data_IF_795710065386
#
_entry.id   IF_795710065386
#
_cell.length_a   1.000
_cell.length_b   1.000
_cell.length_c   1.000
_cell.angle_alpha   90.00
_cell.angle_beta   90.00
_cell.angle_gamma   90.00
#
_symmetry.space_group_name_H-M   'P 1'
#
loop_
_entity.id
_entity.type
_entity.pdbx_description
1 polymer ?
#
# COMPACT_ATOMS: atom_id res chain seq x y z
N UNK A 1 -23.17 -9.27 -4.70
CA UNK A 1 -23.14 -9.59 -5.77
C UNK A 1 -22.39 -10.47 -6.35
N UNK A 2 -21.06 -10.15 -6.51
CA UNK A 2 -20.29 -11.26 -6.48
C UNK A 2 -20.03 -11.13 -4.91
N UNK A 3 -19.44 -12.96 -4.23
CA UNK A 3 -18.95 -13.08 -3.21
C UNK A 3 -17.92 -13.78 -3.37
N UNK A 4 -16.94 -13.81 -4.15
CA UNK A 4 -15.73 -14.27 -4.70
C UNK A 4 -15.10 -12.88 -3.80
N UNK A 5 -13.34 -13.50 -3.65
CA UNK A 5 -12.38 -13.14 -3.06
C UNK A 5 -11.48 -12.17 -4.48
N UNK A 6 -11.59 -10.71 -4.16
CA UNK A 6 -11.11 -10.14 -5.00
C UNK A 6 -10.50 -8.82 -4.63
N UNK A 7 -9.88 -7.96 -4.80
CA UNK A 7 -9.23 -6.64 -4.72
C UNK A 7 -10.13 -5.66 -5.36
N UNK A 8 -10.65 -4.52 -4.96
CA UNK A 8 -11.11 -3.11 -4.99
C UNK A 8 -10.38 -1.94 -4.75
N UNK A 9 -10.23 -1.50 -5.70
CA UNK A 9 -9.38 -0.14 -5.57
C UNK A 9 -10.38 0.91 -6.28
N UNK A 10 -9.55 2.40 -5.84
CA UNK A 10 -10.05 3.27 -6.56
C UNK A 10 -8.79 4.52 -7.66
N UNK A 11 -9.70 4.84 -8.67
CA UNK A 11 -8.85 6.04 -8.94
C UNK A 11 -8.71 7.81 -8.50
N UNK A 12 -9.47 7.73 -7.20
CA UNK A 12 -9.39 8.83 -6.50
C UNK A 12 -8.91 8.95 -5.20
N UNK A 13 -7.87 10.42 -4.54
CA UNK A 13 -7.08 10.53 -3.53
C UNK A 13 -7.92 10.65 -2.32
N UNK A 14 -8.72 10.08 -1.01
CA UNK A 14 -9.44 10.71 -0.35
C UNK A 14 -8.23 10.34 0.64
N UNK A 15 -7.77 9.38 1.31
CA UNK A 15 -7.20 8.75 2.43
C UNK A 15 -6.13 7.48 1.44
N UNK A 16 -5.26 7.28 2.22
CA UNK A 16 -4.72 6.14 1.74
C UNK A 16 -4.99 4.90 2.65
N UNK A 17 -5.67 4.68 3.61
CA UNK A 17 -6.13 3.58 4.27
C UNK A 17 -7.88 3.93 4.58
N UNK A 18 -8.21 4.26 2.88
CA UNK A 18 -9.41 3.72 2.79
C UNK A 18 -9.51 2.37 2.50
N UNK A 19 -9.29 1.53 1.89
CA UNK A 19 -9.68 -0.25 1.94
C UNK A 19 -10.11 -0.29 3.27
N UNK A 20 -9.18 -0.26 4.13
CA UNK A 20 -9.33 -0.63 5.28
C UNK A 20 -10.51 -0.23 6.16
N UNK A 21 -10.88 0.65 5.70
CA UNK A 21 -11.89 2.05 6.25
C UNK A 21 -13.26 1.46 5.64
N UNK A 22 -13.24 0.98 4.56
CA UNK A 22 -14.19 0.81 3.47
C UNK A 22 -14.27 -1.16 3.58
N UNK A 23 -14.00 -1.37 4.66
CA UNK A 23 -13.80 -2.98 4.34
C UNK A 23 -13.81 -3.86 3.17
N UNK A 24 -12.81 -3.16 2.26
CA UNK A 24 -12.28 -3.39 1.08
C UNK A 24 -10.50 -4.36 1.10
N UNK A 25 -10.65 -5.10 0.20
CA UNK A 25 -9.29 -5.67 -0.06
C UNK A 25 -8.23 -4.96 -1.02
N UNK A 26 -7.62 -4.24 -0.48
CA UNK A 26 -6.59 -3.37 -1.67
C UNK A 26 -5.49 -3.38 -1.32
N UNK A 27 -4.93 -2.68 -2.60
CA UNK A 27 -3.22 -2.14 -2.07
C UNK A 27 -2.73 -1.39 -1.91
N UNK A 28 -3.73 -0.42 -1.50
CA UNK A 28 -3.56 1.12 -0.96
C UNK A 28 -3.66 0.22 1.02
N UNK A 29 -2.09 1.08 1.32
CA UNK A 29 -2.42 0.84 2.67
C UNK A 29 -1.19 1.57 3.40
N UNK A 30 -1.27 1.85 4.94
CA UNK A 30 -0.30 2.75 5.43
C UNK A 30 -0.53 2.87 7.14
N UNK A 31 1.08 1.57 7.32
CA UNK A 31 1.53 1.20 8.50
C UNK A 31 2.59 0.84 9.17
N UNK A 32 2.96 1.69 9.99
CA UNK A 32 4.55 1.61 11.03
C UNK A 32 5.35 0.03 10.85
N UNK A 33 3.86 -0.85 10.63
CA UNK A 33 4.30 -2.48 10.39
C UNK A 33 4.18 -3.27 8.71
N UNK A 34 4.13 -1.85 8.14
CA UNK A 34 3.94 -2.63 6.45
C UNK A 34 5.18 -2.94 6.47
N UNK A 35 5.03 -4.50 5.49
CA UNK A 35 6.11 -4.62 4.99
C UNK A 35 7.07 -4.44 4.08
N UNK A 36 8.22 -4.15 4.41
CA UNK A 36 8.83 -3.18 3.22
C UNK A 36 9.47 -3.47 1.89
N UNK A 37 9.24 -5.01 1.71
CA UNK A 37 9.30 -5.82 0.27
C UNK A 37 8.17 -5.57 -0.10
N UNK A 38 7.20 -5.69 -0.01
CA UNK A 38 5.87 -5.46 -0.54
C UNK A 38 5.88 -3.97 -1.27
N UNK A 39 5.83 -3.19 0.11
CA UNK A 39 6.24 -1.69 -0.57
C UNK A 39 7.43 -1.27 -1.56
N UNK A 40 8.58 -2.09 -1.78
CA UNK A 40 9.55 -1.35 -2.62
C UNK A 40 9.29 -2.38 -3.79
N UNK A 41 8.56 -3.44 -3.68
CA UNK A 41 8.00 -4.20 -4.82
C UNK A 41 6.95 -3.38 -5.65
N UNK A 42 5.62 -2.89 -5.27
CA UNK A 42 4.76 -2.15 -5.31
C UNK A 42 5.74 -0.60 -6.49
N UNK A 43 6.54 -0.37 -5.73
CA UNK A 43 7.52 0.99 -6.47
C UNK A 43 7.74 0.40 -7.55
N UNK A 44 8.61 -0.94 -7.56
CA UNK A 44 9.47 -1.38 -8.92
C UNK A 44 8.32 -1.34 -9.94
N UNK A 45 7.27 -1.38 -9.54
CA UNK A 45 5.96 -1.80 -10.74
C UNK A 45 5.12 -0.22 -11.28
N UNK A 46 6.04 1.20 -10.03
CA UNK A 46 5.49 1.86 -10.76
C UNK A 46 4.42 2.76 -9.77
N UNK A 47 3.87 2.09 -8.69
CA UNK A 47 3.00 2.27 -7.55
C UNK A 47 3.36 3.63 -6.81
N UNK A 48 2.96 4.51 -6.47
CA UNK A 48 3.09 5.33 -5.28
C UNK A 48 3.51 4.32 -4.48
N UNK A 49 4.79 4.56 -3.75
CA UNK A 49 5.17 3.82 -2.39
C UNK A 49 6.18 4.63 -1.86
N UNK A 50 6.41 4.32 -0.27
CA UNK A 50 6.84 5.05 0.37
C UNK A 50 7.27 4.45 1.75
N UNK A 51 8.03 4.49 2.82
CA UNK A 51 8.67 3.13 3.58
C UNK A 51 7.84 2.92 4.47
N UNK A 52 6.48 3.63 4.66
CA UNK A 52 5.42 3.05 5.75
C UNK A 52 4.38 3.26 4.31
N UNK A 53 3.95 3.17 3.59
CA UNK A 53 2.69 3.59 2.81
C UNK A 53 2.77 3.02 1.21
N UNK A 54 1.77 2.75 0.60
CA UNK A 54 1.45 2.24 -0.81
C UNK A 54 0.30 2.62 -1.72
N UNK A 55 0.23 3.22 -2.34
CA UNK A 55 -1.49 3.90 -3.55
C UNK A 55 -1.71 3.44 -4.44
N UNK A 56 -2.45 2.53 -4.55
CA UNK A 56 -2.94 2.94 -6.02
C UNK A 56 -3.52 3.45 -6.89
N UNK A 57 -2.11 3.98 -7.44
CA UNK A 57 -1.69 5.36 -8.41
C UNK A 57 -0.75 5.09 -8.73
N UNK A 58 -0.17 4.98 -10.27
CA UNK A 58 0.50 4.44 -11.28
C UNK A 58 0.50 2.75 -11.53
N UNK A 59 -0.87 2.52 -11.31
CA UNK A 59 -1.46 1.34 -12.39
C UNK A 59 -1.60 0.93 -13.47
N UNK A 60 -1.23 0.05 -13.91
CA UNK A 60 -1.60 -0.12 -15.36
C UNK A 60 -2.50 -1.78 -15.76
N UNK A 61 -2.84 -1.73 -16.95
CA UNK A 61 -3.95 -2.85 -17.03
C UNK A 61 -3.33 -4.52 -16.56
N UNK A 62 -1.67 -4.56 -16.57
CA UNK A 62 -1.23 -5.43 -16.18
C UNK A 62 -1.22 -5.92 -15.19
N UNK A 63 -1.03 -4.43 -14.20
CA UNK A 63 -0.48 -4.80 -12.82
C UNK A 63 -2.18 -4.97 -11.93
N UNK A 64 -3.54 -4.34 -12.34
CA UNK A 64 -4.54 -4.76 -11.90
C UNK A 64 -4.98 -6.21 -12.14
N UNK A 65 -4.48 -6.59 -13.05
CA UNK A 65 -5.00 -8.04 -13.70
C UNK A 65 -4.07 -8.72 -12.90
N UNK A 66 -2.72 -9.00 -12.35
CA UNK A 66 -1.86 -9.95 -11.70
C UNK A 66 -2.22 -9.61 -10.32
N UNK A 67 -2.97 -8.13 -10.05
CA UNK A 67 -2.87 -8.32 -8.49
C UNK A 67 -4.21 -8.40 -8.11
N UNK A 68 -4.94 -8.69 -9.46
CA UNK A 68 -6.98 -8.89 -8.88
C UNK A 68 -7.76 -8.14 -8.59
N UNK A 69 -7.39 -6.77 -8.91
CA UNK A 69 -8.29 -5.63 -8.75
C UNK A 69 -9.01 -5.71 -9.46
N UNK A 70 -10.43 -6.25 -9.37
CA UNK A 70 -11.44 -6.36 -9.99
C UNK A 70 -12.31 -5.50 -9.96
N UNK A 71 -12.39 -5.01 -9.53
CA UNK A 71 -13.48 -3.76 -9.19
C UNK A 71 -12.65 -2.39 -8.92
N UNK A 72 -12.92 -1.13 -9.81
CA UNK A 72 -12.71 0.18 -9.52
C UNK A 72 -13.51 1.25 -9.54
N UNK A 73 -13.31 1.58 -8.17
CA UNK A 73 -13.88 3.12 -8.06
C UNK A 73 -13.82 4.28 -8.48
N UNK A 74 -14.63 5.28 -9.09
CA UNK A 74 -14.17 6.33 -10.34
C UNK A 74 -15.20 7.45 -9.60
N UNK A 75 -14.85 8.59 -9.00
CA UNK A 75 -15.83 9.83 -9.04
C UNK A 75 -15.38 10.71 -10.19
N UNK A 76 -14.75 10.58 -11.10
CA UNK A 76 -14.11 11.57 -12.49
C UNK A 76 -15.27 11.37 -13.48
N UNK A 77 -16.48 10.61 -13.35
CA UNK A 77 -17.05 10.02 -14.95
C UNK A 77 -16.19 9.49 -15.94
N UNK A 78 -14.62 9.26 -16.11
CA UNK A 78 -13.98 8.77 -16.96
C UNK A 78 -14.14 7.92 -17.70
N UNK A 79 -14.81 6.71 -17.02
CA UNK A 79 -14.89 5.36 -17.60
C UNK A 79 -16.40 4.91 -18.24
N UNK A 80 -16.94 4.80 -19.53
CA UNK A 80 -17.74 4.18 -20.21
C UNK A 80 -18.42 2.54 -19.84
N UNK A 81 -17.34 2.20 -18.94
CA UNK A 81 -17.77 0.82 -18.70
C UNK A 81 -18.28 0.60 -17.47
N UNK A 82 -19.41 1.53 -16.88
CA UNK A 82 -19.78 1.40 -15.27
C UNK A 82 -20.83 0.19 -15.76
N UNK A 83 -20.56 -0.64 -14.52
CA UNK A 83 -21.54 -1.44 -13.84
C UNK A 83 -22.78 -1.33 -13.22
N UNK A 84 -21.96 -0.20 -12.40
CA UNK A 84 -23.02 0.13 -11.19
C UNK A 84 -22.79 1.76 -10.61
N UNK A 85 -23.42 2.36 -10.09
CA UNK A 85 -23.06 3.47 -9.44
C UNK A 85 -24.43 3.96 -8.59
N UNK A 86 -23.41 4.72 -7.68
CA UNK A 86 -24.03 5.06 -6.20
C UNK A 86 -23.67 6.43 -6.34
N UNK A 87 -24.68 7.82 -5.70
CA UNK A 87 -23.94 9.06 -6.21
C UNK A 87 -22.91 9.93 -7.22
N UNK A 88 -21.87 10.17 -6.66
CA UNK A 88 -21.02 10.36 -7.58
C UNK A 88 -20.07 9.07 -7.64
N UNK A 89 -19.97 8.41 -7.44
CA UNK A 89 -18.51 7.03 -7.55
C UNK A 89 -19.79 5.87 -7.98
N UNK A 90 -18.82 5.92 -9.42
CA UNK A 90 -18.68 4.87 -10.84
C UNK A 90 -18.19 3.52 -10.45
N UNK A 91 -18.84 2.64 -10.47
CA UNK A 91 -17.93 1.05 -10.23
C UNK A 91 -17.49 0.53 -11.60
N UNK A 92 -16.16 0.27 -12.20
CA UNK A 92 -16.25 -0.58 -13.61
C UNK A 92 -15.37 -2.20 -13.23
N UNK A 93 -15.75 -3.17 -13.83
CA UNK A 93 -15.48 -4.23 -13.94
C UNK A 93 -14.15 -4.43 -14.69
N UNK A 94 -12.78 -4.97 -14.03
CA UNK A 94 -11.87 -5.59 -14.82
C UNK A 94 -12.05 -7.03 -14.60
N UNK A 95 -12.73 -7.34 -15.92
CA UNK A 95 -12.96 -8.86 -16.34
C UNK A 95 -11.66 -9.94 -16.49
N UNK A 96 -10.33 -9.35 -16.86
CA UNK A 96 -8.85 -10.14 -16.94
C UNK A 96 -8.22 -9.60 -15.74
N UNK A 97 -9.40 -10.06 -14.88
CA UNK A 97 -7.86 -9.49 -13.23
C UNK A 97 -8.13 -10.92 -12.40
N UNK A 98 -7.07 -11.77 -12.35
CA UNK A 98 -6.40 -13.18 -11.53
C UNK A 98 -6.78 -13.03 -10.44
N UNK A 99 -7.05 -14.39 -9.79
CA UNK A 99 -7.51 -14.37 -8.61
C UNK A 99 -5.99 -13.94 -7.70
N UNK A 100 -5.77 -14.22 -6.37
CA UNK A 100 -5.06 -13.68 -5.44
C UNK A 100 -4.15 -14.86 -5.43
N UNK A 101 -4.21 -15.80 -5.98
CA UNK A 101 -3.30 -16.82 -6.37
C UNK A 101 -3.44 -18.35 -6.96
N UNK A 102 -2.54 -18.37 -8.23
CA UNK A 102 -2.79 -18.84 -9.12
C UNK A 102 -1.39 -20.10 -9.68
N UNK A 103 -1.81 -21.19 -10.31
CA UNK A 103 -0.91 -21.93 -11.05
C UNK A 103 0.24 -20.91 -12.21
N UNK A 104 1.37 -20.33 -11.90
CA UNK A 104 2.15 -20.52 -13.05
C UNK A 104 3.56 -21.14 -13.48
N UNK A 105 3.78 -20.26 -14.70
CA UNK A 105 5.27 -20.98 -15.02
C UNK A 105 6.81 -20.96 -13.52
N UNK A 106 7.08 -21.88 -13.28
CA UNK A 106 8.14 -21.80 -11.91
C UNK A 106 9.70 -20.84 -12.24
N UNK A 107 9.24 -20.10 -13.47
CA UNK A 107 10.65 -18.95 -13.97
C UNK A 107 9.93 -17.85 -12.52
N UNK A 108 8.43 -17.95 -12.17
CA UNK A 108 8.51 -16.43 -11.61
C UNK A 108 9.24 -16.81 -10.57
N UNK A 109 9.87 -17.50 -9.74
CA UNK A 109 10.55 -18.02 -8.63
C UNK A 109 11.98 -17.55 -8.37
N UNK A 110 12.53 -17.21 -9.67
CA UNK A 110 13.47 -16.57 -9.83
C UNK A 110 13.72 -15.18 -10.40
N UNK A 111 12.44 -14.65 -10.61
CA UNK A 111 12.49 -13.14 -11.28
C UNK A 111 12.78 -12.06 -10.19
N UNK A 112 13.44 -11.28 -10.16
CA UNK A 112 14.01 -10.36 -9.36
C UNK A 112 13.72 -8.90 -9.82
N UNK A 113 13.31 -7.71 -9.50
CA UNK A 113 13.06 -6.33 -10.38
C UNK A 113 14.21 -5.74 -10.13
N UNK A 114 13.84 -4.55 -10.75
CA UNK A 114 15.08 -3.58 -10.79
C UNK A 114 14.44 -2.54 -10.57
N UNK A 115 15.23 -1.73 -9.08
CA UNK A 115 14.58 -0.47 -9.05
C UNK A 115 13.75 0.55 -9.81
N UNK A 116 14.68 0.98 -10.89
CA UNK A 116 14.16 1.92 -12.05
C UNK A 116 13.52 1.90 -13.52
N UNK A 117 13.33 -0.02 -13.56
CA UNK A 117 12.73 -0.08 -14.61
C UNK A 117 11.54 -0.57 -14.86
N UNK A 118 10.29 -0.19 -14.57
CA UNK A 118 9.10 0.02 -14.46
C UNK A 118 8.51 -0.85 -15.30
N UNK A 119 8.28 -0.28 -16.70
CA UNK A 119 8.12 -1.24 -17.57
C UNK A 119 8.88 -2.49 -17.87
N UNK A 120 9.71 -2.52 -17.84
CA UNK A 120 10.28 -3.95 -18.22
C UNK A 120 10.20 -4.82 -16.87
N UNK A 121 9.95 -4.74 -15.80
CA UNK A 121 9.49 -5.21 -14.74
C UNK A 121 8.05 -6.09 -14.90
N UNK A 122 7.31 -5.01 -15.32
CA UNK A 122 5.65 -5.53 -15.60
C UNK A 122 6.17 -6.84 -16.65
N UNK A 123 6.76 -6.37 -18.09
CA UNK A 123 7.21 -7.52 -18.55
C UNK A 123 7.71 -8.31 -18.67
N UNK A 124 8.88 -8.54 -17.88
CA UNK A 124 9.32 -9.73 -17.55
C UNK A 124 8.69 -10.55 -16.21
N UNK A 125 7.84 -9.62 -15.42
CA UNK A 125 6.85 -10.54 -14.79
C UNK A 125 5.67 -11.26 -15.55
N UNK A 126 4.77 -10.41 -16.10
CA UNK A 126 3.95 -11.69 -17.03
C UNK A 126 4.59 -12.35 -18.00
N UNK A 127 5.97 -12.42 -18.24
CA UNK A 127 6.96 -13.46 -19.29
C UNK A 127 7.26 -14.40 -18.09
N UNK A 128 7.39 -14.28 -17.20
CA UNK A 128 8.08 -14.99 -16.04
C UNK A 128 6.99 -16.08 -15.83
N UNK A 129 5.35 -15.61 -15.18
CA UNK A 129 4.24 -15.88 -14.82
C UNK A 129 3.77 -16.96 -16.50
N UNK A 130 3.98 -16.36 -17.28
CA UNK A 130 3.47 -17.28 -18.57
C UNK A 130 4.25 -18.21 -19.17
N UNK A 131 5.64 -17.87 -18.83
CA UNK A 131 6.69 -18.74 -19.43
C UNK A 131 7.07 -17.88 -20.39
N UNK A 132 6.58 -17.19 -21.37
CA UNK A 132 6.55 -17.04 -22.57
C UNK A 132 7.76 -15.77 -22.77
N UNK A 133 7.21 -14.61 -23.88
CA UNK A 133 8.83 -13.42 -24.53
C UNK A 133 7.40 -12.97 -25.51
N UNK A 134 6.93 -11.88 -24.76
CA UNK A 134 6.19 -11.20 -25.43
C UNK A 134 6.78 -9.84 -25.14
N UNK A 135 6.55 -8.20 -25.62
CA UNK A 135 6.56 -7.14 -25.37
C UNK A 135 5.34 -6.72 -24.84
N UNK A 136 4.87 -6.21 -23.74
CA UNK A 136 3.55 -5.60 -23.18
C UNK A 136 3.45 -4.16 -23.39
N UNK A 137 4.73 -3.48 -22.93
CA UNK A 137 5.27 -2.16 -22.67
C UNK A 137 6.11 -2.09 -24.18
N UNK A 138 6.17 -1.27 -25.11
CA UNK A 138 7.30 -1.26 -25.89
C UNK A 138 8.06 0.15 -25.29
N UNK A 139 9.10 -0.34 -24.75
CA UNK A 139 9.91 1.14 -24.19
C UNK A 139 10.47 1.88 -25.24
N UNK A 140 10.06 3.00 -25.35
CA UNK A 140 10.95 4.15 -26.20
C UNK A 140 11.64 5.34 -25.51
N UNK A 141 12.50 5.65 -25.82
CA UNK A 141 13.27 7.25 -26.06
C UNK A 141 12.44 8.58 -26.78
N UNK A 142 12.79 9.29 -25.59
CA UNK A 142 11.83 10.83 -26.63
C UNK A 142 13.20 11.34 -27.82
N UNK A 143 12.27 12.25 -28.33
CA UNK A 143 13.13 13.13 -29.91
C UNK A 143 13.99 13.48 -29.07
N UNK A 144 15.30 13.82 -29.70
CA UNK A 144 16.41 14.55 -29.87
C UNK A 144 16.53 15.11 -28.57
N UNK A 145 16.89 15.95 -28.27
CA UNK A 145 17.35 16.94 -26.82
C UNK A 145 16.31 17.77 -26.27
N UNK A 146 15.66 17.69 -25.10
CA UNK A 146 14.67 18.16 -24.58
C UNK A 146 15.15 19.44 -24.72
N UNK A 147 13.59 20.91 -24.70
CA UNK A 147 14.05 22.17 -25.03
C UNK A 147 14.01 22.22 -23.64
N UNK A 148 14.95 23.24 -22.77
CA UNK A 148 14.69 23.70 -21.10
C UNK A 148 14.81 25.62 -21.56
N UNK A 149 13.27 25.97 -20.58
CA UNK A 149 13.43 27.20 -20.93
C UNK A 149 13.11 27.80 -19.57
N UNK A 150 14.41 29.19 -19.76
CA UNK A 150 14.16 29.84 -18.31
C UNK A 150 15.30 28.53 -17.18
N UNK A 151 15.98 27.65 -17.57
CA UNK A 151 16.47 26.69 -16.69
C UNK A 151 17.74 26.55 -17.20
N UNK A 152 19.12 25.91 -16.12
CA UNK A 152 19.98 25.51 -16.92
C UNK A 152 19.99 23.37 -16.42
N UNK A 153 19.96 23.20 -17.87
CA UNK A 153 20.24 21.51 -17.74
C UNK A 153 21.46 21.00 -17.41
N UNK A 154 21.87 20.11 -16.18
CA UNK A 154 23.14 19.55 -16.07
C UNK A 154 23.11 18.56 -15.62
N UNK A 155 24.02 17.72 -16.16
CA UNK A 155 24.17 16.34 -15.79
C UNK A 155 24.91 16.16 -13.94
N UNK A 156 24.22 15.11 -13.44
CA UNK A 156 24.15 14.58 -11.63
C UNK A 156 25.07 13.44 -11.26
N UNK A 157 25.25 12.78 -10.24
CA UNK A 157 25.44 11.89 -9.78
C UNK A 157 24.28 10.47 -10.01
N UNK A 158 24.69 9.50 -10.19
CA UNK A 158 23.82 8.18 -10.52
C UNK A 158 22.55 8.82 -11.75
N UNK A 159 23.61 9.15 -12.84
CA UNK A 159 23.02 9.36 -13.68
C UNK A 159 21.81 10.59 -13.90
N UNK A 160 21.30 11.35 -12.66
CA UNK A 160 20.95 12.20 -12.61
C UNK A 160 21.04 13.53 -14.05
N UNK A 161 20.07 13.60 -14.59
CA UNK A 161 19.79 15.04 -15.30
C UNK A 161 19.09 15.96 -14.28
N UNK A 162 19.62 17.46 -14.58
CA UNK A 162 18.97 18.40 -13.77
C UNK A 162 18.82 19.58 -14.07
N UNK A 163 17.72 20.14 -13.64
CA UNK A 163 17.20 21.56 -14.41
C UNK A 163 16.81 22.30 -13.08
N UNK A 164 18.20 23.48 -13.30
CA UNK A 164 18.50 24.33 -12.25
C UNK A 164 18.46 25.52 -12.56
N UNK A 165 18.58 26.65 -11.17
CA UNK A 165 18.65 27.97 -11.64
C UNK A 165 17.70 29.02 -12.57
N UNK A 166 16.51 28.79 -12.46
CA UNK A 166 15.84 29.14 -12.98
C UNK A 166 15.49 30.49 -13.19
N UNK A 167 15.02 31.57 -13.84
CA UNK A 167 15.44 32.74 -14.39
C UNK A 167 13.71 33.48 -14.59
N UNK A 168 12.90 32.43 -14.22
CA UNK A 168 11.60 32.88 -14.34
C UNK A 168 10.68 31.49 -14.30
N UNK A 169 9.78 31.73 -14.69
CA UNK A 169 8.97 30.25 -15.52
C UNK A 169 9.46 29.01 -15.85
N UNK A 170 10.41 28.22 -15.00
CA UNK A 170 10.78 27.63 -16.17
C UNK A 170 10.72 25.87 -16.24
N UNK A 171 10.85 25.18 -16.96
CA UNK A 171 10.35 24.17 -18.10
C UNK A 171 11.40 23.27 -18.58
N UNK A 172 11.19 22.21 -18.76
CA UNK A 172 11.49 21.42 -19.96
C UNK A 172 10.31 20.46 -20.55
N UNK A 173 10.27 20.56 -21.96
CA UNK A 173 9.57 19.84 -22.71
C UNK A 173 10.21 19.07 -23.86
N UNK A 174 9.68 17.75 -23.76
CA UNK A 174 10.30 16.47 -24.45
C UNK A 174 9.15 16.16 -25.71
N UNK A 175 10.15 16.05 -26.54
CA UNK A 175 8.47 15.74 -28.07
C UNK A 175 9.16 13.77 -27.67
N UNK A 176 8.10 13.39 -27.90
CA UNK A 176 7.73 11.85 -28.58
C UNK A 176 7.52 11.31 -29.75
N UNK A 177 7.99 10.73 -30.68
CA UNK A 177 7.06 10.26 -31.62
C UNK A 177 6.36 8.50 -31.47
N UNK A 178 5.50 8.82 -31.25
CA UNK A 178 4.62 7.63 -30.82
C UNK A 178 4.73 5.97 -31.83
N UNK A 179 5.56 4.93 -30.73
CA UNK A 179 5.92 4.15 -31.99
C UNK A 179 4.96 3.03 -32.70
N UNK A 180 3.77 3.02 -31.87
CA UNK A 180 2.55 1.75 -32.56
C UNK A 180 1.37 2.95 -31.59
N UNK A 181 0.28 2.12 -32.39
CA UNK A 181 -0.71 3.19 -31.51
C UNK A 181 -1.59 2.47 -30.58
N UNK A 182 -1.93 3.36 -29.43
CA UNK A 182 -2.20 2.98 -27.97
C UNK A 182 -1.81 3.72 -26.99
N UNK A 183 -1.95 3.35 -25.59
CA UNK A 183 -2.03 4.50 -24.15
C UNK A 183 -0.71 3.78 -23.87
N UNK A 184 0.09 5.32 -23.69
CA UNK A 184 1.51 5.93 -23.59
C UNK A 184 1.86 5.93 -22.09
N UNK A 185 2.69 5.68 -21.67
CA UNK A 185 3.01 5.57 -20.37
C UNK A 185 4.03 6.45 -20.31
N UNK A 186 4.67 7.05 -19.08
CA UNK A 186 5.47 7.80 -18.52
C UNK A 186 5.82 7.42 -17.32
N UNK A 187 7.26 7.20 -16.89
CA UNK A 187 8.01 7.16 -15.71
C UNK A 187 9.35 8.16 -15.84
N UNK A 188 8.89 8.76 -14.49
CA UNK A 188 10.39 9.40 -14.36
C UNK A 188 11.48 8.73 -12.75
N UNK A 189 12.43 8.06 -13.20
CA UNK A 189 13.11 7.87 -12.14
C UNK A 189 13.97 8.72 -11.43
N UNK A 190 14.07 8.96 -10.41
CA UNK A 190 14.82 9.72 -9.51
C UNK A 190 14.96 9.30 -8.06
N UNK A 191 15.92 9.61 -7.40
CA UNK A 191 16.46 9.50 -5.90
C UNK A 191 15.95 10.98 -5.29
N UNK A 192 15.76 11.61 -6.11
CA UNK A 192 15.39 13.27 -5.23
C UNK A 192 14.27 13.90 -5.91
N UNK A 193 13.28 13.01 -5.92
CA UNK A 193 11.80 13.65 -5.85
C UNK A 193 11.89 15.73 -5.85
N UNK A 194 11.00 15.88 -7.06
CA UNK A 194 11.01 17.57 -7.00
C UNK A 194 9.48 17.75 -7.83
N UNK A 195 9.07 18.18 -6.70
CA UNK A 195 6.89 18.84 -7.91
C UNK A 195 7.62 19.25 -9.21
N UNK A 196 7.04 18.83 -10.13
CA UNK A 196 6.76 18.99 -11.20
C UNK A 196 5.20 19.11 -12.07
N UNK A 197 5.01 20.59 -12.37
CA UNK A 197 3.66 20.24 -13.12
C UNK A 197 3.17 19.61 -14.62
N UNK A 198 2.60 19.01 -14.64
CA UNK A 198 2.77 17.68 -15.99
C UNK A 198 1.26 18.82 -17.11
N UNK A 199 1.81 18.58 -18.52
CA UNK A 199 1.49 19.02 -19.23
C UNK A 199 1.32 18.46 -20.35
N UNK A 200 0.33 17.71 -21.13
CA UNK A 200 0.62 16.77 -22.27
C UNK A 200 -0.14 17.87 -23.69
N UNK A 201 0.43 18.10 -25.23
CA UNK A 201 -0.02 18.37 -25.81
C UNK A 201 -0.65 20.16 -25.52
N UNK A 202 -0.11 20.34 -24.65
CA UNK A 202 -0.39 21.91 -23.69
C UNK A 202 -1.61 21.50 -22.57
N UNK A 203 -2.36 20.01 -22.01
CA UNK A 203 -3.57 20.01 -21.19
C UNK A 203 -3.40 19.60 -20.15
N UNK A 204 -3.20 20.10 -18.68
CA UNK A 204 -2.71 19.81 -17.47
C UNK A 204 -3.42 18.52 -17.70
N UNK A 205 -2.28 17.95 -16.82
CA UNK A 205 -2.25 15.90 -16.33
C UNK A 205 -1.93 15.94 -14.95
N UNK A 206 -1.97 17.06 -14.55
CA UNK A 206 -1.61 17.21 -12.57
C UNK A 206 -0.12 17.53 -12.59
N UNK A 207 0.51 17.02 -11.45
CA UNK A 207 1.42 17.12 -10.61
C UNK A 207 2.55 15.72 -10.48
N UNK A 208 3.99 16.24 -10.91
CA UNK A 208 4.36 14.61 -10.93
C UNK A 208 5.19 14.85 -9.11
N UNK A 209 5.18 13.67 -8.60
CA UNK A 209 5.78 13.82 -7.41
C UNK A 209 5.29 14.98 -6.48
N UNK A 210 3.96 15.17 -6.27
CA UNK A 210 3.15 15.65 -5.16
C UNK A 210 3.11 14.68 -4.22
N UNK A 211 3.50 15.41 -2.90
CA UNK A 211 3.11 14.45 -1.51
C UNK A 211 3.99 13.21 -1.72
N UNK A 212 5.01 12.94 -1.97
CA UNK A 212 5.61 11.54 -2.78
C UNK A 212 4.87 10.59 -3.59
N UNK A 213 4.26 11.49 -4.36
CA UNK A 213 3.54 10.78 -5.80
C UNK A 213 4.37 10.36 -6.56
N UNK A 214 5.10 9.59 -6.37
CA UNK A 214 6.40 9.05 -7.53
C UNK A 214 5.95 7.78 -8.09
N UNK A 215 5.26 8.10 -9.38
CA UNK A 215 4.63 7.01 -10.11
C UNK A 215 4.43 6.70 -11.74
N UNK A 216 3.93 5.97 -12.45
CA UNK A 216 3.99 5.67 -14.08
C UNK A 216 2.52 6.94 -13.88
N UNK A 217 3.05 8.10 -15.24
CA UNK A 217 1.56 8.73 -15.56
C UNK A 217 0.78 8.22 -16.70
N UNK A 218 -0.26 8.05 -16.56
CA UNK A 218 -0.60 7.86 -17.77
C UNK A 218 -0.96 9.33 -19.17
N UNK A 219 -0.18 8.92 -20.04
CA UNK A 219 -0.61 10.28 -21.03
C UNK A 219 -1.64 10.21 -21.95
N UNK A 220 -2.19 9.56 -21.36
CA UNK A 220 -3.36 9.47 -22.72
C UNK A 220 -3.06 8.30 -24.03
N UNK A 221 -3.71 8.38 -24.93
CA UNK A 221 -4.05 7.13 -26.57
C UNK A 221 -3.68 8.16 -27.35
N UNK A 222 -2.51 7.50 -28.35
CA UNK A 222 -2.04 7.93 -29.20
C UNK A 222 -2.18 7.27 -30.37
N UNK A 223 -2.04 7.71 -31.87
CA UNK A 223 -1.22 7.24 -33.19
C UNK A 223 -0.44 7.36 -33.54
N UNK A 224 -0.19 5.61 -34.28
CA UNK A 224 1.18 5.26 -34.46
C UNK A 224 1.63 7.00 -35.30
N UNK A 225 2.97 6.80 -35.17
CA UNK A 225 3.84 8.34 -36.11
C UNK A 225 3.21 9.40 -35.19
N UNK A 226 2.10 9.88 -34.62
CA UNK A 226 2.21 11.29 -33.84
C UNK A 226 2.82 12.01 -32.85
N UNK A 227 3.20 12.54 -33.00
CA UNK A 227 4.05 14.00 -31.74
C UNK A 227 3.43 14.43 -30.83
N UNK A 228 3.88 14.23 -29.98
CA UNK A 228 3.34 14.12 -28.39
C UNK A 228 4.33 15.30 -27.78
N UNK A 229 3.76 16.25 -27.79
CA UNK A 229 4.84 17.39 -26.77
C UNK A 229 4.49 17.02 -24.97
N UNK A 230 5.34 16.68 -24.07
CA UNK A 230 5.54 16.69 -22.79
C UNK A 230 6.12 17.44 -22.66
N UNK A 231 5.85 18.47 -21.47
CA UNK A 231 6.32 19.59 -20.91
C UNK A 231 5.81 19.28 -19.32
N UNK A 232 7.08 19.45 -18.55
CA UNK A 232 7.50 19.33 -17.38
C UNK A 232 7.83 21.04 -16.63
N UNK A 233 6.89 21.37 -15.98
CA UNK A 233 7.31 22.81 -15.25
C UNK A 233 7.32 22.64 -14.01
N UNK A 234 8.57 23.38 -13.42
CA UNK A 234 9.22 23.11 -12.41
C UNK A 234 8.61 24.25 -11.14
N UNK A 235 8.02 23.34 -10.04
CA UNK A 235 6.92 24.08 -9.36
C UNK A 235 8.20 24.67 -7.99
N UNK A 236 9.58 24.48 -7.93
CA UNK A 236 10.87 25.02 -7.14
C UNK A 236 11.90 24.86 -7.82
N UNK A 237 13.09 25.46 -7.12
CA UNK A 237 14.10 25.89 -7.49
C UNK A 237 14.89 25.11 -8.54
N UNK A 238 14.93 23.72 -8.33
CA UNK A 238 15.07 21.92 -9.47
C UNK A 238 14.23 21.46 -9.70
N UNK A 239 14.43 20.36 -10.60
CA UNK A 239 14.39 19.32 -11.13
C UNK A 239 15.24 18.43 -11.39
N UNK A 240 14.94 17.02 -10.52
CA UNK A 240 15.71 16.05 -10.77
C UNK A 240 15.34 15.07 -11.21
N UNK A 241 15.81 14.04 -12.34
CA UNK A 241 15.37 12.97 -12.95
C UNK A 241 16.57 11.98 -13.74
N UNK A 242 16.64 10.78 -14.11
CA UNK A 242 17.50 9.99 -14.87
C UNK A 242 16.41 10.14 -16.23
N UNK A 243 17.24 9.22 -17.40
CA UNK A 243 16.24 9.73 -18.64
C UNK A 243 15.00 9.34 -18.20
N UNK A 244 13.76 10.18 -18.75
CA UNK A 244 13.02 9.43 -18.83
C UNK A 244 12.45 8.69 -19.43
N UNK A 245 11.56 7.39 -18.69
CA UNK A 245 10.84 6.23 -19.61
C UNK A 245 9.66 6.54 -20.40
N UNK A 246 9.34 6.16 -21.52
CA UNK A 246 8.31 6.06 -22.15
C UNK A 246 7.82 4.57 -22.50
N UNK A 247 6.62 4.32 -22.63
CA UNK A 247 6.26 3.02 -23.60
C UNK A 247 4.71 3.47 -23.96
N UNK A 248 4.76 2.36 -24.97
CA UNK A 248 3.38 2.21 -25.39
C UNK A 248 3.00 1.01 -25.01
N UNK A 249 1.72 0.78 -23.89
CA UNK A 249 0.93 -0.43 -24.13
C UNK A 249 0.18 -1.08 -25.25
N UNK A 250 0.61 -2.75 -25.19
CA UNK A 250 0.10 -3.45 -26.35
C UNK A 250 -0.96 -4.42 -25.64
N UNK A 251 -2.18 -3.61 -25.56
CA UNK A 251 -3.18 -4.24 -25.17
C UNK A 251 -3.50 -5.91 -25.42
N UNK A 252 -3.56 -5.94 -26.81
CA UNK A 252 -3.95 -7.37 -27.65
C UNK A 252 -2.41 -8.67 -26.79
N UNK A 253 -1.18 -8.35 -26.62
CA UNK A 253 -0.03 -9.10 -26.39
C UNK A 253 -0.69 -9.49 -24.71
N UNK A 254 -0.81 -8.49 -24.10
CA UNK A 254 -1.37 -9.08 -22.89
C UNK A 254 -2.84 -9.87 -22.46
N UNK A 255 -3.45 -9.28 -23.05
CA UNK A 255 -5.40 -9.98 -23.64
C UNK A 255 -4.84 -11.21 -23.62
N UNK A 256 -3.89 -11.98 -24.27
CA UNK A 256 -3.61 -13.04 -25.11
C UNK A 256 -2.53 -13.81 -23.94
N UNK A 257 -1.93 -13.22 -23.26
CA UNK A 257 -1.17 -13.59 -21.99
C UNK A 257 -1.84 -14.37 -20.80
N UNK A 258 -2.59 -12.89 -20.39
CA UNK A 258 -4.24 -13.22 -19.36
C UNK A 258 -4.81 -14.13 -19.98
N UNK A 259 -5.31 -14.35 -21.02
CA UNK A 259 -6.24 -15.66 -20.78
C UNK A 259 -5.10 -16.96 -21.04
N UNK A 260 -4.35 -17.08 -21.20
CA UNK A 260 -3.44 -18.72 -21.25
C UNK A 260 -3.53 -18.53 -19.65
N UNK A 261 -3.15 -17.68 -18.78
CA UNK A 261 -3.27 -17.88 -17.27
C UNK A 261 -4.56 -18.55 -17.01
N UNK A 262 -5.53 -17.44 -17.34
CA UNK A 262 -7.51 -18.13 -17.33
C UNK A 262 -7.44 -19.52 -17.24
N UNK A 263 -6.78 -19.73 -18.69
CA UNK A 263 -7.19 -21.49 -19.27
C UNK A 263 -6.09 -22.57 -18.44
N UNK A 264 -5.15 -22.52 -17.62
CA UNK A 264 -4.21 -22.85 -17.22
C UNK A 264 -4.86 -22.96 -15.59
N UNK A 265 -5.71 -22.06 -15.04
CA UNK A 265 -6.26 -21.89 -13.92
C UNK A 265 -7.74 -22.17 -14.06
N UNK A 266 -8.84 -22.83 -15.03
CA UNK A 266 -9.90 -22.98 -15.37
C UNK A 266 -10.47 -23.41 -14.20
N UNK A 267 -9.37 -25.00 -13.57
CA UNK A 267 -10.21 -25.60 -12.56
C UNK A 267 -9.19 -24.94 -11.12
N UNK A 268 -8.76 -23.92 -11.20
CA UNK A 268 -8.20 -23.25 -10.00
C UNK A 268 -9.57 -23.12 -8.56
N UNK A 269 -9.28 -23.08 -7.73
CA UNK A 269 -10.73 -22.23 -7.02
C UNK A 269 -9.55 -21.75 -5.71
N UNK A 270 -10.07 -20.52 -5.25
CA UNK A 270 -9.97 -20.12 -4.11
C UNK A 270 -11.10 -19.68 -3.22
N UNK A 271 -10.37 -19.96 -2.04
CA UNK A 271 -11.40 -19.09 -0.79
C UNK A 271 -11.11 -19.44 0.72
N UNK A 272 -11.38 -17.95 0.78
CA UNK A 272 -10.95 -17.31 1.98
C UNK A 272 -12.11 -17.55 2.81
N UNK A 273 -11.29 -18.82 3.63
CA UNK A 273 -12.74 -19.79 4.81
C UNK A 273 -11.82 -18.71 5.93
N UNK A 274 -11.37 -17.41 6.45
CA UNK A 274 -11.48 -16.55 7.56
C UNK A 274 -10.32 -15.28 7.26
N UNK A 275 -10.73 -14.45 8.02
CA UNK A 275 -8.94 -13.10 7.50
C UNK A 275 -7.97 -13.93 7.50
N UNK A 276 -7.56 -15.02 8.56
CA UNK A 276 -6.15 -15.64 8.39
C UNK A 276 -6.01 -16.66 7.84
N UNK A 277 -7.01 -17.56 7.20
CA UNK A 277 -6.98 -18.85 6.29
C UNK A 277 -7.81 -18.93 5.15
N UNK A 278 -6.79 -18.92 4.30
CA UNK A 278 -7.10 -18.80 2.97
C UNK A 278 -6.48 -20.48 2.32
N UNK A 279 -7.74 -20.75 1.17
CA UNK A 279 -7.20 -22.36 0.77
C UNK A 279 -7.29 -22.25 -0.71
N UNK A 280 -6.35 -22.92 -1.52
CA UNK A 280 -6.67 -23.18 -2.82
C UNK A 280 -6.67 -24.67 -3.40
N UNK A 281 -7.30 -25.08 -4.45
CA UNK A 281 -7.63 -26.13 -4.97
C UNK A 281 -6.83 -26.00 -6.06
N UNK A 282 -5.71 -26.50 -6.54
CA UNK A 282 -5.18 -26.55 -8.26
C UNK A 282 -5.00 -27.45 -8.96
N UNK A 283 -4.94 -28.01 -10.07
CA UNK A 283 -4.04 -29.18 -10.67
C UNK A 283 -2.91 -28.80 -11.37
N UNK A 284 -1.90 -29.17 -10.59
CA UNK A 284 -0.74 -28.22 -11.14
C UNK A 284 -0.15 -29.41 -12.41
N UNK A 285 0.48 -29.13 -13.24
CA UNK A 285 1.31 -29.48 -14.20
C UNK A 285 2.59 -29.65 -14.16
N UNK A 286 3.42 -30.32 -14.43
CA UNK A 286 5.40 -30.14 -14.65
C UNK A 286 5.90 -28.85 -14.42
N UNK A 287 6.35 -28.21 -13.65
CA UNK A 287 6.99 -26.69 -13.31
C UNK A 287 6.10 -25.88 -13.21
N UNK A 288 4.86 -26.33 -12.87
CA UNK A 288 3.69 -25.17 -12.11
C UNK A 288 4.49 -24.70 -11.11
N UNK A 289 4.24 -23.53 -10.41
CA UNK A 289 4.29 -23.35 -8.90
C UNK A 289 3.10 -21.98 -8.54
N UNK A 290 2.16 -22.60 -7.68
CA UNK A 290 1.62 -21.38 -6.96
C UNK A 290 2.15 -20.30 -6.78
N UNK A 291 1.47 -19.58 -7.92
CA UNK A 291 1.97 -17.93 -7.44
C UNK A 291 1.12 -17.08 -6.74
N UNK A 292 1.22 -16.38 -5.62
CA UNK A 292 0.27 -15.47 -4.65
C UNK A 292 0.99 -14.55 -4.90
N UNK A 293 -0.35 -13.10 -4.94
CA UNK A 293 0.03 -11.62 -4.59
C UNK A 293 -0.23 -11.62 -2.74
N UNK A 294 -0.05 -12.89 -2.09
CA UNK A 294 0.31 -12.52 -0.51
C UNK A 294 1.62 -12.33 -0.04
N UNK A 295 2.16 -11.27 0.50
CA UNK A 295 3.57 -10.58 1.24
C UNK A 295 4.01 -11.85 1.50
N UNK A 296 4.74 -12.08 1.61
CA UNK A 296 6.15 -13.05 2.26
C UNK A 296 6.18 -12.37 3.58
N UNK A 297 5.78 -12.66 4.81
CA UNK A 297 5.99 -12.12 6.50
C UNK A 297 6.07 -13.48 6.87
N UNK A 298 6.39 -13.26 8.66
CA UNK A 298 6.67 -14.10 9.29
C UNK A 298 5.21 -14.47 10.01
N UNK A 299 5.35 -15.40 10.26
CA UNK A 299 3.85 -15.92 10.78
C UNK A 299 2.68 -16.84 9.77
N UNK A 300 3.24 -16.84 8.80
CA UNK A 300 2.89 -18.14 7.48
C UNK A 300 2.96 -19.08 7.79
N UNK A 301 2.13 -19.95 7.64
CA UNK A 301 2.14 -21.75 7.63
C UNK A 301 1.54 -22.39 6.55
N UNK A 302 1.98 -22.91 5.66
CA UNK A 302 1.65 -23.11 4.30
C UNK A 302 1.67 -24.75 4.32
N UNK A 303 0.54 -25.40 3.83
CA UNK A 303 -0.03 -26.80 4.09
C UNK A 303 -0.24 -27.25 2.53
N UNK A 304 0.28 -28.42 2.08
CA UNK A 304 0.20 -28.79 0.86
C UNK A 304 -0.60 -30.57 1.44
N UNK A 305 -1.47 -30.81 1.18
CA UNK A 305 -2.38 -31.94 1.39
C UNK A 305 -2.21 -32.20 2.39
N UNK A 306 -2.24 -31.03 3.67
CA UNK A 306 -1.88 -31.27 4.96
C UNK A 306 -1.34 -31.31 5.60
N UNK A 307 0.49 -31.83 4.69
CA UNK A 307 1.61 -31.63 5.26
C UNK A 307 2.08 -30.27 5.30
N UNK A 308 2.71 -29.58 6.48
CA UNK A 308 2.91 -28.41 6.32
C UNK A 308 4.70 -28.07 5.46
N UNK A 309 4.64 -27.34 4.65
CA UNK A 309 5.69 -27.00 3.86
C UNK A 309 6.68 -25.64 4.05
N UNK A 310 7.98 -25.78 3.35
CA UNK A 310 8.52 -24.37 3.35
C UNK A 310 7.96 -23.59 2.28
N UNK A 311 7.21 -22.61 1.63
CA UNK A 311 7.02 -21.89 0.80
C UNK A 311 8.25 -21.04 0.19
N UNK A 312 8.50 -21.01 -1.54
CA UNK A 312 9.26 -20.00 -1.44
C UNK A 312 9.01 -18.28 -1.91
N UNK A 313 9.63 -17.94 -2.32
CA UNK A 313 9.47 -16.23 -2.74
C UNK A 313 9.17 -16.02 -4.22
N UNK A 314 9.16 -15.10 -4.44
CA UNK A 314 9.43 -14.14 -6.02
C UNK A 314 9.16 -12.52 -5.68
N UNK A 315 10.11 -11.63 -6.97
CA UNK A 315 9.77 -10.42 -6.76
C UNK A 315 10.63 -9.87 -5.44
N UNK A 316 11.85 -10.31 -5.38
CA UNK A 316 13.03 -9.40 -4.51
C UNK A 316 12.18 -10.25 -3.18
N UNK A 317 11.79 -11.29 -2.60
CA UNK A 317 11.39 -11.83 -1.60
C UNK A 317 10.07 -11.27 -1.28
N UNK A 318 9.27 -10.27 -2.15
CA UNK A 318 8.36 -9.68 -1.67
C UNK A 318 6.83 -10.84 -1.12
N UNK A 319 6.67 -11.41 -2.59
CA UNK A 319 5.60 -12.83 -2.98
C UNK A 319 5.76 -13.85 -2.22
N UNK A 320 4.90 -14.48 -1.91
CA UNK A 320 4.96 -16.56 -1.42
C UNK A 320 4.85 -16.95 -2.97
N UNK A 321 5.23 -17.98 -2.74
CA UNK A 321 5.60 -19.07 -3.85
C UNK A 321 5.71 -20.39 -3.20
N UNK A 322 4.98 -21.38 -4.09
CA UNK A 322 4.73 -22.90 -3.10
C UNK A 322 4.97 -23.88 -4.65
N UNK A 323 6.34 -24.44 -4.36
CA UNK A 323 6.09 -25.36 -5.26
C UNK A 323 5.26 -27.15 -5.45
N UNK A 324 4.53 -27.42 -6.70
CA UNK A 324 3.67 -28.56 -6.55
C UNK A 324 4.41 -29.67 -7.58
N UNK A 325 4.32 -30.76 -7.23
CA UNK A 325 4.21 -31.92 -7.86
C UNK A 325 3.54 -31.56 -9.09
N UNK A 326 3.28 -32.77 -9.96
CA UNK A 326 2.18 -32.68 -10.84
C UNK A 326 0.91 -33.66 -9.84
N UNK A 327 -0.62 -32.96 -10.25
CA UNK A 327 -1.76 -33.39 -10.11
C UNK A 327 -2.51 -32.32 -9.32
N UNK A 328 -3.62 -32.90 -8.79
CA UNK A 328 -4.44 -32.74 -7.77
C UNK A 328 -4.16 -32.57 -6.69
N UNK A 329 -3.78 -30.92 -6.48
CA UNK A 329 -3.40 -30.34 -4.85
C UNK A 329 -4.08 -29.78 -4.29
N UNK A 330 -4.29 -29.84 -2.80
CA UNK A 330 -5.19 -28.30 -1.85
C UNK A 330 -3.89 -27.96 -0.74
N UNK A 331 -3.58 -26.58 -1.29
CA UNK A 331 -3.27 -26.08 -0.40
C UNK A 331 -3.39 -24.89 0.47
N UNK A 332 -2.77 -25.03 1.90
CA UNK A 332 -3.61 -24.30 2.46
C UNK A 332 -2.56 -22.93 3.59
N UNK A 333 -3.07 -21.99 3.52
CA UNK A 333 -2.18 -20.72 4.25
C UNK A 333 -3.06 -20.30 5.32
N UNK A 334 -1.78 -20.41 6.21
CA UNK A 334 -2.76 -19.83 7.77
C UNK A 334 -2.24 -18.90 8.31
N UNK A 335 -2.18 -17.74 8.98
CA UNK A 335 -1.73 -16.69 9.58
C UNK A 335 -1.68 -16.71 10.97
N UNK A 336 -0.53 -16.82 11.65
CA UNK A 336 -0.19 -16.22 13.09
C UNK A 336 0.44 -15.29 13.21
N UNK A 337 0.11 -14.02 13.92
CA UNK A 337 1.38 -12.98 13.75
C UNK A 337 2.23 -13.14 14.68
N UNK A 338 3.36 -13.06 14.07
CA UNK A 338 4.58 -13.74 14.85
C UNK A 338 4.72 -12.69 16.14
N UNK A 339 5.20 -13.63 17.02
CA UNK A 339 5.08 -12.60 18.97
C UNK A 339 3.87 -12.43 19.39
N UNK A 340 2.91 -12.70 18.66
CA UNK A 340 1.63 -12.55 19.50
C UNK A 340 1.40 -13.70 20.49
N UNK A 341 1.56 -15.07 19.74
CA UNK A 341 1.92 -15.81 20.97
C UNK A 341 2.82 -15.74 21.98
N UNK A 342 3.84 -15.30 22.19
CA UNK A 342 4.20 -14.65 23.38
C UNK A 342 3.93 -13.56 24.57
N UNK A 343 3.70 -12.81 23.44
CA UNK A 343 3.00 -11.69 23.86
C UNK A 343 1.58 -12.06 24.85
N UNK A 344 0.77 -12.86 24.64
CA UNK A 344 -0.31 -13.75 25.28
C UNK A 344 0.21 -14.17 26.54
N UNK A 345 1.26 -15.16 25.97
CA UNK A 345 2.11 -15.67 27.82
C UNK A 345 2.33 -14.62 28.57
N UNK A 346 3.24 -13.61 27.93
CA UNK A 346 3.87 -12.95 28.56
C UNK A 346 2.74 -11.88 29.76
N UNK A 347 1.15 -11.63 28.43
CA UNK A 347 0.28 -10.70 29.51
C UNK A 347 -0.31 -11.53 30.34
N UNK A 348 -0.36 -12.92 30.28
CA UNK A 348 -0.99 -13.87 31.27
C UNK A 348 -0.54 -13.75 32.68
N UNK A 349 0.95 -14.25 32.30
CA UNK A 349 2.17 -14.14 33.52
C UNK A 349 2.04 -12.71 34.57
N UNK A 350 1.86 -11.70 33.40
CA UNK A 350 1.89 -10.39 34.34
C UNK A 350 0.56 -10.26 35.29
N UNK A 351 -0.56 -10.75 34.63
CA UNK A 351 -1.60 -10.54 35.35
C UNK A 351 -1.87 -11.65 36.44
N UNK A 352 -1.33 -12.77 36.28
CA UNK A 352 -0.99 -13.51 37.73
C UNK A 352 -0.02 -13.26 38.66
N UNK A 353 0.28 -12.30 38.17
CA UNK A 353 2.17 -11.91 39.52
C UNK A 353 0.90 -10.51 39.56
N UNK A 354 0.16 -9.80 39.21
CA UNK A 354 -0.33 -8.77 39.63
C UNK A 354 -1.15 -9.14 40.38
N UNK A 355 -2.40 -10.01 40.52
CA UNK A 355 -3.04 -10.60 41.36
C UNK A 355 -2.44 -11.40 42.26
N UNK A 356 -1.74 -11.98 42.06
CA UNK A 356 -0.76 -12.24 43.40
C UNK A 356 -0.06 -11.19 44.18
N UNK A 357 0.27 -10.21 43.88
CA UNK A 357 0.49 -9.19 44.51
C UNK A 357 -0.78 -8.55 45.67
N UNK A 358 -1.82 -8.54 44.48
CA UNK A 358 -3.00 -7.97 44.74
C UNK A 358 -3.11 -8.71 46.56
N UNK A 359 -3.28 -9.89 46.24
CA UNK A 359 -3.70 -10.88 47.64
C UNK A 359 -3.28 -10.91 48.48
N UNK A 360 -1.01 -11.05 47.88
CA UNK A 360 -0.43 -10.83 49.10
C UNK A 360 -0.57 -9.36 50.15
N UNK A 361 -0.66 -8.19 49.43
CA UNK A 361 -1.16 -6.75 49.99
C UNK A 361 -2.18 -7.01 50.83
N UNK A 362 -3.57 -6.92 50.76
CA UNK A 362 -4.69 -7.88 51.19
C UNK A 362 -4.70 -8.97 52.67
N UNK A 363 -3.43 -9.61 52.43
CA UNK A 363 -3.15 -10.73 53.69
C UNK A 363 -2.29 -9.79 54.59
N UNK A 364 -1.63 -8.46 53.89
CA UNK A 364 -0.89 -7.79 55.16
C UNK A 364 -1.49 -6.60 55.64
N UNK A 365 -2.68 -6.30 54.82
CA UNK A 365 -3.38 -5.21 55.84
C UNK A 365 -4.90 -5.99 56.48
N UNK A 366 -4.07 -6.08 57.81
CA UNK A 366 -5.27 -6.85 58.52
C UNK A 366 -6.91 -5.98 58.71
N UNK A 367 -7.30 -6.14 59.28
CA UNK A 367 -8.49 -5.25 59.00
C UNK A 367 -8.14 -4.17 60.14
N UNK A 368 -8.40 -3.17 60.56
CA UNK A 368 -8.52 -2.29 61.62
C UNK A 368 -9.72 -2.42 62.26
N UNK A 369 -9.62 -3.04 63.60
CA UNK A 369 -10.63 -3.30 64.32
C UNK A 369 -10.74 -2.00 64.65
N UNK A 370 -12.17 -1.44 64.55
CA UNK A 370 -12.63 -0.25 65.46
C UNK A 370 -12.89 -0.96 67.20
N UNK A 371 -12.45 -0.83 67.85
CA UNK A 371 -12.46 -1.11 69.05
C UNK A 371 -13.79 -0.02 69.77
N UNK A 372 -14.96 -0.46 69.95
CA UNK A 372 -15.99 0.85 70.28
C UNK A 372 -15.29 0.99 72.02
N UNK A 373 -15.53 2.40 71.76
CA UNK A 373 -15.15 2.97 73.25
C UNK A 373 -16.22 2.76 73.88
N UNK A 374 -15.83 1.63 75.14
CA UNK A 374 -16.89 1.60 75.73
C UNK A 374 -16.59 2.80 76.87
N UNK A 375 -17.04 3.51 77.26
CA UNK A 375 -17.43 4.98 78.00
C UNK A 375 -17.75 4.19 79.39
N UNK A 376 -16.96 4.32 80.38
CA UNK A 376 -17.12 3.73 81.38
C UNK A 376 -17.60 5.10 82.16
N UNK A 377 -18.57 5.01 83.09
CA UNK A 377 -19.29 5.85 83.61
C UNK A 377 -18.83 6.79 85.23
N UNK A 378 -17.59 6.97 85.30
CA UNK A 378 -16.81 6.84 85.89
C UNK A 378 -16.04 8.40 85.96
N UNK A 379 -15.80 8.91 84.26
CA UNK A 379 -14.97 10.37 83.99
C UNK A 379 -15.94 11.45 83.93
N UNK A 380 -16.65 11.73 84.49
CA UNK A 380 -17.99 12.65 84.37
C UNK A 380 -17.13 13.77 85.14
N UNK A 381 -16.35 15.05 84.89
CA UNK A 381 -16.08 15.88 85.25
C UNK A 381 -16.66 17.21 84.83
N UNK A 382 -17.71 17.91 85.59
CA UNK A 382 -18.90 18.75 84.88
C UNK A 382 -18.34 20.22 85.06
N UNK A 383 -17.99 20.93 84.55
CA UNK A 383 -18.04 22.41 84.28
C UNK A 383 -17.47 22.79 83.31
N UNK A 384 -17.63 23.73 82.29
CA UNK A 384 -18.66 24.76 81.73
C UNK A 384 -19.02 24.67 80.70
N UNK A 385 -20.26 25.10 79.70
CA UNK A 385 -20.87 25.18 79.18
C UNK A 385 -20.58 26.71 78.32
N UNK A 386 -20.70 26.46 76.83
CA UNK A 386 -21.15 27.68 76.19
C UNK A 386 -21.09 27.53 75.20
N UNK A 387 -22.24 26.56 74.63
CA UNK A 387 -22.72 27.01 72.84
C UNK A 387 -22.07 27.88 71.94
N UNK A 388 -21.97 26.72 70.37
CA UNK A 388 -22.96 27.53 69.73
C UNK A 388 -22.34 26.60 67.84
N UNK A 389 -22.98 25.85 67.27
CA UNK A 389 -23.02 25.47 66.10
C UNK A 389 -22.53 26.10 64.80
N UNK A 390 -21.90 25.29 63.87
CA UNK A 390 -21.91 25.47 62.31
C UNK A 390 -21.11 26.42 61.70
N UNK A 391 -20.05 25.84 60.98
CA UNK A 391 -19.15 26.44 59.74
C UNK A 391 -19.12 25.26 59.05
N UNK A 392 -20.02 25.15 57.65
CA UNK A 392 -19.25 24.58 56.34
C UNK A 392 -18.13 24.81 56.59
N UNK A 393 -17.07 24.16 55.18
CA UNK A 393 -16.46 24.46 54.25
C UNK A 393 -15.42 23.35 53.45
N UNK A 394 -15.45 23.08 52.39
CA UNK A 394 -14.29 22.49 51.58
C UNK A 394 -13.36 23.32 51.34
N UNK A 395 -12.06 22.16 51.44
CA UNK A 395 -10.99 22.60 50.42
C UNK A 395 -10.56 21.54 50.24
N UNK A 396 -10.28 21.08 48.98
CA UNK A 396 -9.24 21.24 47.98
C UNK A 396 -7.85 21.00 48.17
N UNK A 397 -6.74 19.95 47.25
CA UNK A 397 -6.20 20.56 46.55
C UNK A 397 -5.77 19.14 45.20
N UNK A 398 -5.14 19.61 44.58
CA UNK A 398 -4.80 19.08 43.08
C UNK A 398 -3.54 17.93 43.37
N UNK A 399 -3.26 17.07 42.10
CA UNK A 399 -2.45 17.22 40.79
C UNK A 399 -2.65 16.37 39.54
N UNK A 400 -2.71 16.56 38.46
CA UNK A 400 -2.73 15.63 37.45
C UNK A 400 -1.89 16.56 36.33
N UNK A 401 -1.17 15.57 35.71
CA UNK A 401 0.05 15.57 34.36
C UNK A 401 -0.78 15.92 33.04
N UNK A 402 0.06 16.73 32.73
CA UNK A 402 -0.40 17.27 31.03
C UNK A 402 -0.32 16.96 29.71
N UNK A 403 -1.06 17.27 29.21
CA UNK A 403 -0.45 16.99 27.42
C UNK A 403 -0.72 18.67 26.56
N UNK A 404 0.37 18.05 25.88
CA UNK A 404 1.11 18.65 24.90
C UNK A 404 0.09 19.30 23.28
N UNK A 405 -0.54 20.40 23.36
CA UNK A 405 -1.25 20.88 21.87
C UNK A 405 -0.53 21.50 21.29
N UNK A 406 -0.91 21.22 19.73
CA UNK A 406 -0.39 21.91 18.42
C UNK A 406 -0.86 23.45 18.74
N UNK A 407 -0.03 23.91 17.80
CA UNK A 407 -0.03 25.71 17.57
C UNK A 407 -0.74 26.18 16.56
N UNK A 408 -1.69 26.52 15.89
CA UNK A 408 -2.16 27.10 15.36
C UNK A 408 -1.94 29.01 15.48
N UNK A 409 -0.96 29.53 14.70
CA UNK A 409 -1.16 30.72 14.60
C UNK A 409 -2.03 31.74 13.92
N UNK A 410 -3.14 32.26 14.24
CA UNK A 410 -3.75 33.30 13.53
C UNK A 410 -3.44 35.11 13.79
N UNK A 411 -2.74 35.69 13.51
CA UNK A 411 -2.26 37.10 13.67
C UNK A 411 -3.23 37.97 12.34
N UNK A 412 -3.84 38.72 13.51
CA UNK A 412 -4.35 39.83 13.02
C UNK A 412 -4.07 40.99 13.82
N UNK A 413 -3.41 42.36 13.80
CA UNK A 413 -3.79 43.43 12.54
C UNK A 413 -2.78 44.72 12.51
N UNK A 414 -3.20 45.58 11.98
CA UNK A 414 -2.59 46.71 11.60
C UNK A 414 -1.77 47.22 11.53
N UNK A 415 -0.63 47.61 10.63
CA UNK A 415 -0.69 49.42 10.08
C UNK A 415 -0.37 49.47 8.84
#
# INVERSE_FOLDING_TARGET
KDDGFYRIEKNFFRSVNDPMAANMYGLSHSSSTLNSKAIDMLGYFGFTSNGHYSRFSGNTPLTCDIFGVKYILDSEGSTTSTITSADDISVTENLDALPIGFLASGKVSALELSEYDVFDNQDNLLNALTGGYREFFKIFTADGIPYAENCIKGSFEKQHIGFTNPTGEASVTYTITVPDSGEVYMYLPTDYEREASLYVNGEYKGICFESDNHNIKDLGSFEKGEEVEIKLVLRRSDLYFREPQFAVYNEEAEKSAIAKLWEKNSETKVEKLSQTDIRFTVNASANDVLFTTIPAEKGWTVYVDGNAVEYGTALNDALMTVELTEGEHIVEFKFFAAGLGTGIILTVCGILIFVGMILLYLKIKKPVRLTAIKNNASDIDKTDSDDIINISDTEQTEAAFPEETAAEGKDDNTE
#
